data_IF_420443111929
#
_entry.id   IF_420443111929
#
_cell.length_a   1.000
_cell.length_b   1.000
_cell.length_c   1.000
_cell.angle_alpha   90.00
_cell.angle_beta   90.00
_cell.angle_gamma   90.00
#
_symmetry.space_group_name_H-M   'P 1'
#
loop_
_entity.id
_entity.type
_entity.pdbx_description
1 polymer ?
#
# COMPACT_ATOMS: atom_id res chain seq x y z
N UNK A 1 8.90 8.07 -10.50
CA UNK A 1 8.91 6.43 -10.43
C UNK A 1 8.68 5.72 -11.70
N UNK A 2 9.84 4.38 -11.46
CA UNK A 2 9.90 3.25 -12.45
C UNK A 2 8.39 2.56 -12.60
N UNK A 3 8.22 2.23 -13.95
CA UNK A 3 7.05 1.09 -14.07
C UNK A 3 7.18 0.20 -13.03
N UNK A 4 5.97 -0.67 -12.89
CA UNK A 4 5.89 -2.09 -11.94
C UNK A 4 6.02 -3.03 -13.00
N UNK A 5 6.81 -4.06 -12.78
CA UNK A 5 7.31 -5.38 -13.62
C UNK A 5 5.89 -6.15 -13.31
N UNK A 6 4.86 -5.89 -13.03
CA UNK A 6 3.72 -5.97 -13.45
C UNK A 6 2.85 -4.98 -14.21
N UNK A 7 2.99 -5.26 -15.58
CA UNK A 7 2.08 -4.08 -15.75
C UNK A 7 0.64 -4.64 -16.43
N UNK A 8 0.38 -5.60 -16.86
CA UNK A 8 -1.12 -5.84 -16.08
C UNK A 8 -1.75 -5.17 -14.99
N UNK A 9 -0.98 -5.12 -14.37
CA UNK A 9 -1.65 -4.74 -12.20
C UNK A 9 -1.68 -4.03 -12.41
N UNK A 10 -0.48 -2.63 -12.89
CA UNK A 10 -0.13 -1.36 -12.76
C UNK A 10 -1.14 -0.95 -13.67
N UNK A 11 -2.16 -1.06 -15.26
CA UNK A 11 -2.55 -0.89 -15.76
C UNK A 11 -4.45 -1.46 -15.81
N UNK A 12 -4.30 -2.37 -14.40
CA UNK A 12 -5.67 -2.45 -15.02
C UNK A 12 -6.40 -1.26 -14.11
N UNK A 13 -7.88 -1.13 -15.11
CA UNK A 13 -8.67 -0.30 -14.49
C UNK A 13 -9.70 -1.10 -13.68
N UNK A 14 -10.13 -0.55 -12.96
CA UNK A 14 -11.00 -1.54 -12.21
C UNK A 14 -12.07 -0.04 -11.13
N UNK A 15 -12.81 -0.92 -10.36
CA UNK A 15 -13.86 -0.16 -9.45
C UNK A 15 -13.46 -0.16 -7.86
N UNK A 16 -14.20 0.83 -7.01
CA UNK A 16 -13.88 0.55 -5.96
C UNK A 16 -13.00 1.28 -5.35
N UNK A 17 -13.21 1.85 -3.96
CA UNK A 17 -12.15 2.86 -3.27
C UNK A 17 -10.28 3.11 -3.77
N UNK A 18 -10.02 1.81 -3.96
CA UNK A 18 -8.48 2.07 -3.99
C UNK A 18 -8.14 2.61 -5.77
N UNK A 19 -8.90 1.70 -6.69
CA UNK A 19 -9.09 2.44 -7.95
C UNK A 19 -9.46 3.69 -8.40
N UNK A 20 -10.64 4.39 -7.06
CA UNK A 20 -11.04 5.87 -7.59
C UNK A 20 -9.96 6.48 -6.84
N UNK A 21 -9.49 6.50 -5.61
CA UNK A 21 -7.53 6.51 -5.59
C UNK A 21 -6.73 7.14 -6.35
N UNK A 22 -6.68 6.00 -7.16
CA UNK A 22 -5.28 5.88 -7.79
C UNK A 22 -6.19 7.07 -9.50
N UNK A 23 -7.30 6.64 -9.57
CA UNK A 23 -7.51 8.16 -10.91
C UNK A 23 -7.36 9.61 -9.84
N UNK A 24 -8.02 9.94 -8.56
CA UNK A 24 -7.79 10.53 -8.28
C UNK A 24 -6.74 11.63 -8.55
N UNK A 25 -5.41 11.04 -7.84
CA UNK A 25 -3.84 11.05 -7.42
C UNK A 25 -3.22 11.23 -9.21
N UNK A 26 -3.89 10.21 -9.91
CA UNK A 26 -3.38 10.85 -10.95
C UNK A 26 -4.07 11.85 -12.04
N UNK A 27 -5.36 12.40 -11.67
CA UNK A 27 -5.91 13.96 -11.80
C UNK A 27 -5.11 14.66 -11.50
N UNK A 28 -4.55 14.60 -10.11
CA UNK A 28 -4.11 15.36 -9.83
C UNK A 28 -2.37 15.37 -10.18
N UNK A 29 -1.55 14.78 -10.52
CA UNK A 29 -0.50 14.87 -11.15
C UNK A 29 0.14 14.35 -10.13
N UNK A 30 -0.11 13.78 -8.85
CA UNK A 30 0.56 13.12 -7.54
C UNK A 30 1.24 11.47 -8.17
N UNK A 31 2.54 11.05 -7.58
CA UNK A 31 2.91 9.63 -7.99
C UNK A 31 1.89 8.90 -7.11
N UNK A 32 1.76 7.87 -7.51
CA UNK A 32 0.64 7.01 -7.05
C UNK A 32 1.93 5.66 -6.48
N UNK A 33 1.59 5.75 -4.67
CA UNK A 33 2.48 4.27 -4.55
C UNK A 33 2.48 2.78 -5.39
N UNK A 34 2.77 2.12 -5.91
CA UNK A 34 2.93 1.24 -6.76
C UNK A 34 2.08 0.13 -5.80
N UNK A 35 2.49 -0.01 -4.31
CA UNK A 35 1.18 -0.77 -3.65
C UNK A 35 -0.50 -0.92 -4.06
N UNK A 36 -0.99 0.32 -3.60
CA UNK A 36 -2.17 0.71 -4.77
C UNK A 36 -2.78 -0.24 -6.12
N UNK A 37 -2.17 -0.18 -6.53
CA UNK A 37 -1.93 -1.31 -7.56
C UNK A 37 -2.77 -2.62 -7.34
N UNK A 38 -1.53 -2.78 -6.61
CA UNK A 38 -2.05 -4.22 -5.55
C UNK A 38 -3.53 -4.81 -5.12
N UNK A 39 -4.32 -3.46 -4.67
CA UNK A 39 -4.54 -3.32 -3.75
C UNK A 39 -6.05 -3.50 -4.59
N UNK A 40 -5.91 -2.46 -5.54
CA UNK A 40 -7.47 -2.27 -6.85
C UNK A 40 -6.86 -3.54 -7.26
N UNK A 41 -6.22 -4.42 -7.38
CA UNK A 41 -6.10 -5.78 -7.86
C UNK A 41 -6.72 -6.61 -7.85
N UNK A 42 -7.07 -7.31 -6.51
CA UNK A 42 -7.31 -7.82 -5.37
C UNK A 42 -7.63 -7.40 -3.91
N UNK A 43 -8.89 -6.81 -4.13
CA UNK A 43 -9.80 -5.88 -3.29
C UNK A 43 -10.06 -6.96 -2.17
N UNK A 44 -10.77 -7.90 -2.14
CA UNK A 44 -11.44 -8.79 -1.39
C UNK A 44 -9.79 -9.34 -0.46
N UNK A 45 -8.95 -9.44 -0.88
CA UNK A 45 -7.72 -9.86 -0.04
C UNK A 45 -7.09 -8.86 0.16
N UNK A 46 -7.26 -7.86 0.04
CA UNK A 46 -6.30 -6.59 0.52
C UNK A 46 -6.78 -5.78 1.38
N UNK A 47 -8.00 -5.29 1.19
CA UNK A 47 -8.95 -5.29 2.49
C UNK A 47 -8.65 -5.45 3.80
N UNK A 48 -8.61 -6.92 4.03
CA UNK A 48 -8.39 -7.44 5.28
C UNK A 48 -6.55 -7.09 5.33
N UNK A 49 -5.76 -6.98 4.55
CA UNK A 49 -4.08 -6.66 4.59
C UNK A 49 -4.50 -5.24 5.40
N UNK A 50 -5.44 -3.96 4.73
CA UNK A 50 -4.89 -2.90 4.88
C UNK A 50 -5.91 -2.29 6.10
N UNK A 51 -6.74 -3.14 6.52
CA UNK A 51 -7.22 -3.22 8.06
C UNK A 51 -6.57 -3.66 8.92
N UNK A 52 -5.97 -4.70 9.10
CA UNK A 52 -4.75 -5.07 10.35
C UNK A 52 -3.80 -4.48 10.05
N UNK A 53 -3.27 -3.76 8.70
CA UNK A 53 -2.01 -3.35 9.03
C UNK A 53 -2.09 -1.58 9.63
N UNK A 54 -3.25 -0.99 9.08
CA UNK A 54 -3.99 0.26 10.01
C UNK A 54 -3.79 0.20 11.56
N UNK A 55 -4.77 -1.07 11.70
CA UNK A 55 -4.57 -1.64 13.38
C UNK A 55 -3.27 -1.23 14.34
N UNK A 56 -2.35 -2.56 13.71
CA UNK A 56 -1.19 -2.60 13.99
C UNK A 56 -0.32 -1.15 14.14
N UNK A 57 -0.30 -0.62 13.47
CA UNK A 57 0.79 0.57 13.02
C UNK A 57 -0.11 2.01 13.89
N UNK A 58 -1.49 1.97 13.86
CA UNK A 58 -1.97 3.62 14.20
C UNK A 58 -2.60 3.36 15.34
N UNK A 59 -3.09 2.10 15.65
CA UNK A 59 -4.22 1.70 17.10
C UNK A 59 -3.42 2.09 17.99
N UNK A 60 -4.30 1.90 19.29
CA UNK A 60 -4.18 1.33 20.58
C UNK A 60 -2.97 0.87 20.78
N UNK A 61 -2.06 0.82 21.73
CA UNK A 61 -0.64 0.43 21.61
C UNK A 61 -0.15 1.10 22.68
N UNK A 62 1.13 -0.06 23.71
CA UNK A 62 2.00 1.13 24.59
C UNK A 62 3.18 1.26 23.64
N UNK A 63 3.31 0.85 22.27
CA UNK A 63 4.54 1.20 21.31
C UNK A 63 4.12 2.52 20.58
N UNK A 64 4.81 3.44 20.68
CA UNK A 64 4.80 4.76 19.90
C UNK A 64 4.69 4.30 18.41
N UNK A 65 3.90 5.27 17.34
CA UNK A 65 3.36 4.97 15.63
C UNK A 65 5.10 4.83 15.33
N UNK A 66 6.43 6.20 16.09
CA UNK A 66 7.48 5.72 15.73
C UNK A 66 8.49 4.60 15.74
N UNK A 67 8.21 3.92 16.75
CA UNK A 67 8.41 2.04 17.58
C UNK A 67 8.46 1.59 16.23
N UNK A 68 6.97 1.30 15.98
CA UNK A 68 6.38 0.52 15.15
C UNK A 68 6.56 0.84 13.84
N UNK A 69 7.05 1.97 13.27
CA UNK A 69 7.88 1.38 11.92
C UNK A 69 9.34 1.39 12.14
N UNK A 70 9.62 1.64 13.13
CA UNK A 70 11.23 1.15 12.93
C UNK A 70 10.93 -0.13 12.74
N UNK A 71 10.49 -0.91 14.19
CA UNK A 71 10.33 -2.28 13.73
C UNK A 71 9.90 -2.67 12.37
N UNK A 72 9.11 -2.18 11.41
CA UNK A 72 8.74 -2.86 10.07
C UNK A 72 9.98 -2.56 9.51
N UNK A 73 10.55 -0.98 9.33
CA UNK A 73 11.07 -0.81 8.41
C UNK A 73 12.64 -1.90 8.68
N UNK A 74 13.17 -2.44 9.99
CA UNK A 74 14.13 -3.14 9.82
C UNK A 74 13.80 -4.29 9.79
N UNK A 75 12.28 -5.26 9.92
CA UNK A 75 12.21 -6.59 9.50
C UNK A 75 12.02 -6.67 8.20
N UNK A 76 11.44 -5.23 7.03
CA UNK A 76 11.34 -4.87 5.74
C UNK A 76 12.70 -5.33 5.40
N UNK A 77 14.04 -4.59 5.53
CA UNK A 77 15.49 -4.52 5.60
C UNK A 77 15.47 -6.10 5.59
N UNK A 78 15.47 -7.11 6.62
CA UNK A 78 16.01 -8.37 6.84
C UNK A 78 15.23 -9.50 6.00
N UNK A 79 13.83 -8.81 5.40
CA UNK A 79 13.29 -9.44 4.01
C UNK A 79 13.36 -9.47 2.91
N UNK A 80 14.56 -8.29 2.45
CA UNK A 80 14.96 -7.80 1.64
C UNK A 80 13.66 -7.42 0.83
N UNK A 81 13.05 -6.36 1.27
CA UNK A 81 11.77 -5.95 0.63
C UNK A 81 12.23 -4.54 0.51
N UNK A 82 12.38 -4.01 -0.59
CA UNK A 82 12.72 -2.74 -0.84
C UNK A 82 11.74 -1.63 -1.49
N UNK A 83 10.57 -2.09 -1.06
CA UNK A 83 9.16 -1.53 -1.62
C UNK A 83 9.36 -0.22 -1.28
#
# INVERSE_FOLDING_TARGET
MESMYLPEVEGRQGDGPWSDAIRQMRGAGLPVPQIMHLFAFKTERTKHLAEFTQGVMRGSSPLSAGQRELIAAFTSRRNDCPF
#
